data_IF_620105702396
#
_entry.id   IF_620105702396
#
_cell.length_a   1.000
_cell.length_b   1.000
_cell.length_c   1.000
_cell.angle_alpha   90.00
_cell.angle_beta   90.00
_cell.angle_gamma   90.00
#
_symmetry.space_group_name_H-M   'P 1'
#
loop_
_entity.id
_entity.type
_entity.pdbx_description
1 polymer ?
#
# COMPACT_ATOMS: atom_id res chain seq x y z
N UNK A 1 -17.41 6.55 2.10
CA UNK A 1 -15.92 6.49 1.49
C UNK A 1 -16.38 6.20 -0.51
N UNK A 2 -15.99 7.28 -0.60
CA UNK A 2 -16.67 7.00 -2.74
C UNK A 2 -14.89 6.33 -3.30
N UNK A 3 -14.77 6.36 -4.61
CA UNK A 3 -13.71 5.16 -5.04
C UNK A 3 -13.81 6.00 -6.92
N UNK A 4 -12.34 6.33 -6.72
CA UNK A 4 -12.14 7.13 -8.06
C UNK A 4 -10.94 5.98 -8.99
N UNK A 5 -11.01 6.04 -10.25
CA UNK A 5 -9.79 5.02 -11.04
C UNK A 5 -8.84 6.02 -11.54
N UNK A 6 -7.77 5.77 -11.44
CA UNK A 6 -6.69 6.43 -12.48
C UNK A 6 -5.98 5.25 -12.72
N UNK A 7 -4.48 6.02 -14.07
CA UNK A 7 -3.45 4.59 -14.14
C UNK A 7 -2.98 4.72 -13.04
N UNK A 8 -2.35 5.53 -12.15
CA UNK A 8 -1.35 5.83 -11.10
C UNK A 8 -1.57 6.71 -10.16
N UNK A 9 -1.03 6.81 -8.94
CA UNK A 9 -1.27 8.13 -8.01
C UNK A 9 -0.09 8.61 -7.71
N UNK A 10 0.01 9.91 -7.74
CA UNK A 10 1.59 10.39 -7.55
C UNK A 10 1.60 10.94 -6.10
N UNK A 11 2.56 10.27 -5.13
CA UNK A 11 2.59 10.50 -3.92
C UNK A 11 3.15 12.28 -3.95
N UNK A 12 4.28 13.00 -4.42
CA UNK A 12 4.98 13.70 -4.98
C UNK A 12 3.78 14.88 -5.22
N UNK A 13 3.21 14.90 -5.97
CA UNK A 13 2.28 15.44 -6.05
C UNK A 13 0.84 15.32 -5.75
N UNK A 14 0.71 14.47 -5.22
CA UNK A 14 -0.66 14.57 -4.10
C UNK A 14 -1.92 14.28 -5.02
N UNK A 15 -2.19 13.73 -6.53
CA UNK A 15 -3.10 13.74 -7.32
C UNK A 15 -2.83 12.28 -7.90
N UNK A 16 -4.10 12.01 -8.78
CA UNK A 16 -4.06 11.23 -10.04
C UNK A 16 -3.50 11.66 -11.22
N UNK A 17 -2.87 10.70 -11.83
CA UNK A 17 -2.58 10.68 -13.46
C UNK A 17 -3.20 9.73 -14.30
N UNK A 18 -4.12 10.78 -15.43
CA UNK A 18 -5.18 10.23 -16.02
C UNK A 18 -6.20 9.43 -15.70
N UNK A 19 -7.11 10.22 -15.30
CA UNK A 19 -8.08 9.62 -14.29
C UNK A 19 -9.39 8.71 -15.62
N UNK A 20 -9.48 7.39 -14.72
CA UNK A 20 -10.59 7.00 -15.61
C UNK A 20 -11.68 6.75 -15.11
N UNK A 21 -12.83 6.31 -16.22
CA UNK A 21 -13.76 6.16 -15.48
C UNK A 21 -13.95 4.45 -15.04
N UNK A 22 -15.06 4.22 -14.51
CA UNK A 22 -15.25 2.92 -13.79
C UNK A 22 -15.25 1.76 -14.37
N UNK A 23 -15.75 1.97 -16.17
CA UNK A 23 -16.09 0.90 -16.94
C UNK A 23 -15.06 0.89 -17.30
N UNK A 24 -13.63 1.66 -17.59
CA UNK A 24 -12.48 1.59 -18.22
C UNK A 24 -11.90 1.01 -17.07
N UNK A 25 -11.47 1.03 -15.71
CA UNK A 25 -11.34 0.28 -14.24
C UNK A 25 -11.46 -1.01 -14.28
N UNK A 26 -12.90 -1.17 -15.00
CA UNK A 26 -13.10 -2.45 -14.66
C UNK A 26 -12.74 -3.30 -15.78
N UNK A 27 -12.38 -2.82 -17.07
CA UNK A 27 -11.58 -3.66 -18.23
C UNK A 27 -10.48 -4.07 -17.89
N UNK A 28 -9.62 -2.60 -17.01
CA UNK A 28 -8.50 -2.97 -17.02
C UNK A 28 -8.58 -4.10 -15.68
N UNK A 29 -9.47 -4.41 -14.90
CA UNK A 29 -9.36 -5.20 -13.49
C UNK A 29 -9.83 -6.31 -14.30
N UNK A 30 -10.79 -6.88 -14.87
CA UNK A 30 -10.89 -8.37 -15.58
C UNK A 30 -9.44 -8.43 -16.68
N UNK A 31 -8.75 -7.86 -17.66
CA UNK A 31 -7.65 -8.02 -18.19
C UNK A 31 -6.86 -8.36 -17.51
N UNK A 32 -6.30 -8.31 -16.32
CA UNK A 32 -5.07 -8.57 -14.82
C UNK A 32 -4.56 -6.45 -15.59
N UNK A 33 -4.91 -6.39 -15.95
CA UNK A 33 -3.96 -4.61 -16.51
C UNK A 33 -3.89 -3.59 -15.28
N UNK A 34 -2.86 -3.05 -15.30
CA UNK A 34 -2.72 -2.45 -13.89
C UNK A 34 -3.95 -1.01 -13.72
N UNK A 35 -4.40 -0.51 -13.04
CA UNK A 35 -4.93 0.90 -12.57
C UNK A 35 -4.64 0.65 -11.13
N UNK A 36 -5.44 2.22 -10.52
CA UNK A 36 -5.30 2.24 -9.01
C UNK A 36 -6.42 2.74 -8.94
N UNK A 37 -7.17 2.16 -7.43
CA UNK A 37 -8.18 2.33 -6.81
C UNK A 37 -7.98 3.61 -5.50
N UNK A 38 -8.70 4.90 -5.85
CA UNK A 38 -8.35 6.01 -4.79
C UNK A 38 -9.85 5.81 -3.85
N UNK A 39 -9.78 5.81 -2.69
CA UNK A 39 -10.93 5.29 -1.83
C UNK A 39 -10.34 6.95 -0.55
N UNK A 40 -11.56 7.50 -0.79
CA UNK A 40 -11.59 8.31 -0.17
C UNK A 40 -13.04 9.18 0.16
N UNK A 41 -13.03 10.18 1.45
CA UNK A 41 -13.54 10.82 2.69
C UNK A 41 -13.81 12.18 1.99
N UNK A 42 -14.97 12.57 1.80
CA UNK A 42 -15.15 14.12 1.27
C UNK A 42 -14.24 14.62 0.16
N UNK A 43 -13.78 13.82 -0.74
CA UNK A 43 -12.81 14.06 -1.48
C UNK A 43 -11.02 13.77 -1.33
N UNK A 44 -10.75 13.77 0.28
CA UNK A 44 -9.50 13.35 0.90
C UNK A 44 -9.49 11.74 0.68
N UNK A 45 -8.45 11.83 -0.43
CA UNK A 45 -7.70 10.11 -0.19
C UNK A 45 -7.33 9.40 0.73
N UNK A 46 -8.06 8.73 1.42
CA UNK A 46 -7.68 8.17 2.85
C UNK A 46 -6.79 6.60 2.27
N UNK A 47 -6.98 5.97 1.64
CA UNK A 47 -6.33 4.53 0.67
C UNK A 47 -5.92 4.85 -0.71
N UNK A 48 -4.83 4.21 -0.80
CA UNK A 48 -4.65 4.18 -2.36
C UNK A 48 -3.96 2.66 -2.65
N UNK A 49 -5.07 2.16 -3.70
CA UNK A 49 -5.04 0.95 -3.96
C UNK A 49 -4.15 0.76 -5.49
N UNK A 50 -3.08 0.26 -5.88
CA UNK A 50 -2.71 0.19 -6.52
C UNK A 50 -2.46 -1.62 -7.03
N UNK A 51 -3.35 -1.88 -8.16
CA UNK A 51 -3.97 -3.38 -8.63
C UNK A 51 -3.11 -3.89 -10.10
N UNK A 52 -2.37 -4.65 -10.01
CA UNK A 52 -1.60 -5.09 -11.03
C UNK A 52 -2.46 -7.21 -11.05
N UNK A 53 -1.33 -7.57 -12.16
CA UNK A 53 -1.39 -8.93 -12.17
C UNK A 53 -0.81 -10.06 -11.31
N UNK A 54 0.75 -9.15 -11.02
CA UNK A 54 1.77 -9.73 -10.22
C UNK A 54 1.77 -8.85 -8.75
N UNK A 55 1.23 -7.80 -8.81
CA UNK A 55 1.46 -7.12 -7.03
C UNK A 55 0.07 -6.48 -7.08
N UNK A 56 -0.57 -6.38 -5.22
CA UNK A 56 -1.24 -5.22 -5.04
C UNK A 56 -1.08 -4.51 -4.01
N UNK A 57 -1.06 -2.90 -4.18
CA UNK A 57 -0.25 -2.61 -2.89
C UNK A 57 -0.97 -1.19 -2.35
N UNK A 58 -0.95 -1.32 -0.99
CA UNK A 58 -1.97 -0.19 -0.06
C UNK A 58 -1.33 0.81 0.23
N UNK A 59 -1.62 1.81 0.22
CA UNK A 59 -0.70 3.09 0.66
C UNK A 59 -1.98 3.81 1.41
N UNK A 60 -1.66 4.49 2.89
CA UNK A 60 -2.49 4.74 3.67
C UNK A 60 -2.40 6.69 3.69
N UNK A 61 -2.65 7.13 3.84
CA UNK A 61 -2.97 8.60 3.89
C UNK A 61 -3.01 9.43 4.92
N UNK A 62 -2.25 10.64 5.56
CA UNK A 62 -3.05 11.67 6.76
C UNK A 62 -3.44 12.64 5.95
N UNK A 63 -3.65 13.30 7.13
CA UNK A 63 -4.41 14.82 7.10
C UNK A 63 -3.76 15.36 5.76
N UNK A 64 -2.66 15.49 5.38
CA UNK A 64 -1.71 16.23 5.20
C UNK A 64 -1.42 15.54 3.64
N UNK A 65 -2.13 14.66 3.11
CA UNK A 65 -1.92 13.39 2.29
C UNK A 65 -0.68 13.05 1.96
N UNK A 66 0.34 12.88 3.12
CA UNK A 66 1.09 12.15 2.75
C UNK A 66 1.02 10.44 3.35
N UNK A 67 1.50 9.64 2.41
CA UNK A 67 1.75 8.56 2.73
C UNK A 67 2.22 7.39 4.06
N UNK A 68 1.69 7.82 5.16
CA UNK A 68 2.56 6.80 6.53
C UNK A 68 2.71 5.78 6.80
N UNK A 69 1.69 4.76 5.99
CA UNK A 69 1.96 3.42 5.97
C UNK A 69 1.75 2.57 4.11
N UNK A 70 2.85 1.51 3.75
CA UNK A 70 2.13 1.42 2.64
C UNK A 70 2.55 -0.32 3.03
N UNK A 71 1.73 -1.37 2.44
CA UNK A 71 1.69 -2.80 2.74
C UNK A 71 1.72 -2.73 0.79
N UNK A 72 3.00 -4.02 0.46
CA UNK A 72 3.14 -4.62 -0.81
C UNK A 72 2.77 -6.20 -0.94
N UNK A 73 1.77 -6.59 -1.47
CA UNK A 73 1.01 -7.99 -1.55
C UNK A 73 1.75 -8.42 -2.84
N UNK A 74 2.39 -9.56 -2.99
CA UNK A 74 2.72 -10.61 -4.15
C UNK A 74 1.29 -10.85 -4.44
N UNK A 75 0.77 -11.78 -5.58
CA UNK A 75 -0.09 -11.93 -5.94
C UNK A 75 0.58 -13.72 -6.33
N UNK A 76 -0.07 -14.26 -4.81
CA UNK A 76 0.50 -15.98 -5.45
C UNK A 76 -0.71 -16.75 -6.18
N UNK A 77 -0.47 -17.74 -6.48
CA UNK A 77 -1.25 -18.92 -6.52
C UNK A 77 -2.74 -18.88 -6.05
N UNK A 78 -3.89 -19.12 -7.01
CA UNK A 78 -5.30 -19.06 -6.94
C UNK A 78 -5.91 -17.73 -6.49
N UNK A 79 -5.10 -17.12 -6.97
CA UNK A 79 -6.01 -15.82 -6.04
C UNK A 79 -5.69 -15.24 -4.57
N UNK A 80 -4.78 -15.90 -4.03
CA UNK A 80 -4.41 -15.10 -2.68
C UNK A 80 -3.27 -14.16 -3.19
N UNK A 81 -3.25 -13.62 -1.78
CA UNK A 81 -1.87 -12.20 -1.57
C UNK A 81 -0.90 -12.99 -0.49
N UNK A 82 -0.17 -12.51 -0.77
CA UNK A 82 0.80 -12.77 0.66
C UNK A 82 1.97 -11.31 0.52
N UNK A 83 1.42 -10.90 2.16
CA UNK A 83 2.22 -9.32 2.45
C UNK A 83 3.51 -9.65 2.72
N UNK A 84 4.38 -8.68 1.51
CA UNK A 84 5.78 -9.14 1.42
C UNK A 84 6.85 -7.90 1.99
N UNK A 85 5.89 -6.60 2.18
CA UNK A 85 6.23 -5.97 2.44
C UNK A 85 5.47 -4.68 3.12
N UNK A 86 6.02 -4.40 4.73
CA UNK A 86 5.43 -3.49 4.94
C UNK A 86 6.37 -2.25 5.45
N UNK A 87 6.23 -1.03 4.57
CA UNK A 87 6.58 0.49 5.01
C UNK A 87 5.92 1.12 5.77
N UNK A 88 6.81 2.02 6.67
CA UNK A 88 6.44 3.20 7.66
C UNK A 88 6.94 4.33 7.26
N UNK A 89 6.34 5.56 7.64
CA UNK A 89 7.17 6.84 7.51
C UNK A 89 6.51 7.39 8.88
N UNK A 90 7.52 8.28 9.76
CA UNK A 90 7.25 9.28 10.52
C UNK A 90 7.42 10.72 9.53
N UNK A 91 6.36 11.43 10.07
CA UNK A 91 6.70 12.63 9.35
C UNK A 91 6.71 13.66 10.53
N UNK A 92 7.62 15.04 10.13
CA UNK A 92 7.47 16.07 10.87
C UNK A 92 5.75 16.92 10.51
N UNK A 93 5.30 17.56 12.32
CA UNK A 93 3.69 17.44 12.03
C UNK A 93 3.28 18.60 11.33
N UNK A 94 4.31 19.50 10.80
CA UNK A 94 3.79 20.52 10.10
C UNK A 94 4.17 20.34 8.60
N UNK A 95 5.44 19.81 8.48
CA UNK A 95 5.48 19.38 6.94
C UNK A 95 6.05 17.58 6.05
N UNK A 96 5.99 17.26 4.69
CA UNK A 96 6.28 16.46 4.47
C UNK A 96 7.75 16.16 4.31
N UNK A 97 8.68 16.80 5.40
CA UNK A 97 9.94 16.37 6.03
C UNK A 97 9.48 14.75 6.44
N UNK A 98 10.47 13.55 5.90
CA UNK A 98 10.77 12.38 6.88
C UNK A 98 11.41 12.04 8.15
N UNK A 99 11.47 12.07 9.16
CA UNK A 99 11.73 11.87 10.54
C UNK A 99 12.27 10.29 10.58
N UNK A 100 11.92 9.63 10.33
CA UNK A 100 12.13 7.87 10.40
C UNK A 100 11.05 6.95 9.18
N UNK A 101 11.81 6.29 9.59
CA UNK A 101 11.20 4.88 8.66
C UNK A 101 11.28 3.36 8.91
N UNK A 102 10.13 2.68 8.99
CA UNK A 102 10.47 1.14 9.29
C UNK A 102 10.47 0.79 7.87
N UNK A 103 10.76 -0.20 7.76
CA UNK A 103 10.69 -1.42 6.53
C UNK A 103 10.70 -2.84 7.30
N UNK A 104 9.73 -3.97 7.09
CA UNK A 104 9.56 -4.84 7.54
C UNK A 104 9.39 -5.80 5.98
N UNK A 105 10.14 -6.55 5.96
CA UNK A 105 9.54 -7.65 4.67
C UNK A 105 9.78 -8.73 5.34
N UNK A 106 9.01 -9.99 4.52
CA UNK A 106 8.18 -10.90 5.15
C UNK A 106 8.49 -12.32 3.99
N UNK A 107 8.68 -13.39 4.38
CA UNK A 107 8.93 -14.57 3.75
C UNK A 107 7.65 -15.51 3.87
N UNK A 108 7.07 -16.65 3.10
CA UNK A 108 6.38 -17.61 3.48
C UNK A 108 6.58 -19.02 4.45
N UNK A 109 8.06 -18.42 4.65
CA UNK A 109 8.70 -19.46 5.43
C UNK A 109 9.08 -18.92 7.04
N UNK A 110 8.22 -18.28 7.18
CA UNK A 110 8.39 -16.97 8.53
C UNK A 110 9.49 -15.97 8.70
N UNK A 111 10.63 -16.29 7.89
CA UNK A 111 11.34 -15.24 8.08
C UNK A 111 11.08 -13.65 7.59
N UNK A 112 11.29 -12.93 8.79
CA UNK A 112 10.85 -11.60 8.55
C UNK A 112 12.54 -10.74 9.19
N UNK A 113 12.58 -9.98 8.32
CA UNK A 113 13.70 -8.77 8.12
C UNK A 113 12.95 -7.22 8.54
N UNK A 114 13.92 -6.66 9.37
CA UNK A 114 13.48 -4.82 9.75
C UNK A 114 14.40 -4.43 9.70
N UNK A 115 14.13 -2.89 8.81
CA UNK A 115 15.12 -1.95 8.34
C UNK A 115 14.64 -0.68 9.23
N UNK A 116 14.89 0.05 10.10
CA UNK A 116 14.78 1.16 10.92
C UNK A 116 15.86 2.53 10.53
N UNK A 117 15.13 3.47 10.00
CA UNK A 117 16.15 3.94 9.95
C UNK A 117 15.72 6.11 10.69
N UNK A 118 16.41 6.88 10.67
CA UNK A 118 16.82 8.07 11.42
C UNK A 118 16.97 8.82 10.73
N UNK A 119 16.21 9.81 10.45
CA UNK A 119 16.71 10.83 9.40
C UNK A 119 17.55 11.74 9.50
N UNK A 120 17.09 12.30 10.81
CA UNK A 120 18.03 13.08 11.98
C UNK A 120 19.04 12.84 12.03
N UNK A 121 19.40 11.54 12.66
CA UNK A 121 20.76 11.18 13.25
C UNK A 121 21.74 10.58 11.90
N UNK A 122 20.85 9.62 10.99
CA UNK A 122 21.14 8.97 9.96
C UNK A 122 21.68 7.56 10.31
N UNK A 123 21.05 6.98 11.72
CA UNK A 123 21.40 5.78 12.20
C UNK A 123 20.31 4.79 11.31
N UNK A 124 20.67 3.53 11.27
CA UNK A 124 19.93 2.61 10.66
C UNK A 124 20.12 1.56 11.84
N UNK A 125 19.38 0.63 12.19
CA UNK A 125 18.87 -0.52 13.02
C UNK A 125 18.05 -1.44 11.52
N UNK A 126 19.08 -2.45 12.11
CA UNK A 126 18.59 -3.56 11.59
C UNK A 126 18.22 -4.94 12.48
N UNK A 127 17.10 -6.00 12.53
CA UNK A 127 16.77 -6.53 12.90
C UNK A 127 16.13 -8.07 12.35
N UNK A 128 16.49 -9.29 12.40
CA UNK A 128 15.85 -10.13 11.93
C UNK A 128 14.92 -11.26 12.73
N UNK A 129 14.14 -11.82 12.29
CA UNK A 129 12.95 -12.64 13.27
C UNK A 129 12.61 -13.76 12.73
N UNK A 130 11.83 -14.52 13.11
CA UNK A 130 11.31 -15.26 12.94
C UNK A 130 9.37 -16.01 13.20
N UNK A 131 8.61 -16.03 12.65
CA UNK A 131 7.21 -16.09 13.28
C UNK A 131 6.44 -16.06 12.35
N UNK A 132 5.21 -17.33 12.68
CA UNK A 132 4.09 -17.26 12.22
C UNK A 132 3.47 -16.12 11.58
N UNK A 133 3.36 -16.18 9.73
CA UNK A 133 2.64 -15.29 9.00
C UNK A 133 1.29 -15.41 8.64
N UNK A 134 0.45 -16.06 9.41
CA UNK A 134 -0.88 -16.13 9.06
C UNK A 134 -1.77 -15.42 8.72
N UNK A 135 -1.28 -13.67 9.23
CA UNK A 135 -2.08 -12.24 8.82
C UNK A 135 -1.66 -11.89 7.75
N UNK A 136 -0.81 -12.66 7.38
CA UNK A 136 -0.10 -11.90 6.26
C UNK A 136 -0.32 -12.38 5.04
N UNK A 137 -1.20 -13.65 4.59
CA UNK A 137 -2.26 -13.65 3.60
C UNK A 137 -3.93 -13.02 3.52
N UNK A 138 -3.81 -12.52 2.45
CA UNK A 138 -5.22 -12.13 2.06
C UNK A 138 -5.93 -12.56 0.94
N UNK A 139 -6.60 -11.87 -0.18
CA UNK A 139 -7.35 -12.68 -1.33
C UNK A 139 -7.47 -11.09 -2.17
N UNK A 140 -6.82 -11.80 -3.70
CA UNK A 140 -7.43 -11.06 -4.64
C UNK A 140 -8.26 -10.33 -4.44
N UNK A 141 -8.37 -8.64 -4.39
CA UNK A 141 -9.49 -8.03 -4.36
C UNK A 141 -10.39 -8.10 -5.77
N UNK A 142 -11.90 -8.16 -5.04
CA UNK A 142 -12.50 -8.20 -6.62
C UNK A 142 -12.85 -6.90 -6.91
N UNK A 143 -12.95 -6.27 -8.25
CA UNK A 143 -13.63 -4.99 -8.39
C UNK A 143 -14.18 -3.98 -7.95
N UNK A 144 -14.02 -2.92 -7.17
CA UNK A 144 -14.67 -2.12 -6.60
C UNK A 144 -14.76 -2.49 -4.53
N UNK A 145 -14.00 -3.86 -4.25
CA UNK A 145 -13.79 -4.45 -3.13
C UNK A 145 -12.83 -4.18 -2.49
N UNK A 146 -12.37 -3.16 -2.10
CA UNK A 146 -10.89 -2.83 -1.71
C UNK A 146 -11.18 -2.77 -0.02
N UNK A 147 -11.73 -2.43 0.57
CA UNK A 147 -11.69 -2.03 1.95
C UNK A 147 -11.02 -3.04 2.75
N UNK A 148 -10.98 -4.26 2.46
CA UNK A 148 -10.45 -5.80 3.29
C UNK A 148 -8.95 -5.62 3.34
N UNK A 149 -8.34 -4.96 2.33
CA UNK A 149 -7.08 -4.93 1.67
C UNK A 149 -6.65 -3.66 2.97
N UNK A 150 -7.06 -2.64 3.47
CA UNK A 150 -6.93 -1.46 3.95
C UNK A 150 -7.26 -1.46 5.63
N UNK A 151 -6.61 -2.37 6.00
CA UNK A 151 -6.54 -2.17 7.66
C UNK A 151 -5.10 -2.27 8.22
N UNK A 152 -5.18 -1.32 8.73
CA UNK A 152 -3.54 -0.78 9.87
C UNK A 152 -2.97 -2.01 10.52
N UNK A 153 -3.84 -3.05 10.99
CA UNK A 153 -3.24 -3.95 12.11
C UNK A 153 -3.24 -5.35 11.23
N UNK A 154 -2.19 -5.85 10.71
CA UNK A 154 -1.30 -6.97 9.82
C UNK A 154 -0.85 -7.46 11.34
#
# INVERSE_FOLDING_TARGET
>A
MQIYYCDEWSDNKKKPWNILDEHTAYLHHQEKQPYTAILAEDEKPEYIVNVTKEWVSVGFYDELIRKYLNYDFEVMSGGKLFLRTAMYWEYDDETDKELNSLILGFQEDGYIAMEKRDFKTGSVEEREAKDTLEKNWDIYPEFGQYLHLCREER
#
